data_IF_339022626816
#
_entry.id   IF_339022626816
#
_cell.length_a   1.000
_cell.length_b   1.000
_cell.length_c   1.000
_cell.angle_alpha   90.00
_cell.angle_beta   90.00
_cell.angle_gamma   90.00
#
_symmetry.space_group_name_H-M   'P 1'
#
loop_
_entity.id
_entity.type
_entity.pdbx_description
1 polymer ?
#
# COMPACT_ATOMS: atom_id res chain seq x y z
N UNK A 1 18.65 -2.13 -30.11
CA UNK A 1 18.47 -1.55 -28.66
C UNK A 1 17.88 -2.47 -27.98
N UNK A 2 18.03 -2.39 -26.39
CA UNK A 2 17.03 -3.66 -26.18
C UNK A 2 16.26 -2.84 -25.03
N UNK A 3 14.87 -3.30 -25.13
CA UNK A 3 13.75 -3.04 -24.39
C UNK A 3 13.77 -3.00 -23.14
N UNK A 4 13.38 -2.43 -22.10
CA UNK A 4 13.45 -2.38 -20.75
C UNK A 4 12.75 -4.25 -20.84
N UNK A 5 12.95 -4.72 -19.63
CA UNK A 5 12.08 -6.44 -19.36
C UNK A 5 10.94 -5.62 -18.34
N UNK A 6 9.74 -5.60 -18.92
CA UNK A 6 8.93 -5.48 -17.79
C UNK A 6 9.03 -6.47 -16.48
N UNK A 7 8.89 -6.42 -15.20
CA UNK A 7 8.75 -6.63 -14.21
C UNK A 7 8.15 -7.85 -14.25
N UNK A 8 8.64 -9.11 -13.85
CA UNK A 8 7.57 -10.15 -13.27
C UNK A 8 6.28 -9.56 -12.57
N UNK A 9 6.40 -9.39 -11.44
CA UNK A 9 5.87 -8.55 -10.90
C UNK A 9 4.42 -7.62 -11.47
N UNK A 10 5.00 -7.09 -12.51
CA UNK A 10 3.65 -6.36 -12.84
C UNK A 10 2.85 -7.00 -13.96
N UNK A 11 3.49 -7.98 -14.33
CA UNK A 11 2.32 -9.24 -15.20
C UNK A 11 1.76 -10.21 -14.41
N UNK A 12 1.74 -10.28 -12.99
CA UNK A 12 1.42 -10.60 -12.01
C UNK A 12 0.68 -10.19 -10.87
N UNK A 13 0.14 -8.63 -11.19
CA UNK A 13 -0.29 -8.08 -10.23
C UNK A 13 -2.12 -8.87 -10.33
N UNK A 14 -2.89 -9.08 -8.95
CA UNK A 14 -4.32 -9.23 -8.76
C UNK A 14 -5.23 -8.72 -10.01
N UNK A 15 -6.52 -8.95 -10.19
CA UNK A 15 -7.16 -7.80 -10.63
C UNK A 15 -7.47 -6.73 -10.13
N UNK A 16 -7.68 -7.10 -8.33
CA UNK A 16 -8.02 -6.41 -7.64
C UNK A 16 -7.34 -5.12 -7.59
N UNK A 17 -6.36 -4.88 -7.56
CA UNK A 17 -4.46 -4.54 -7.60
C UNK A 17 -5.49 -3.87 -9.14
N UNK A 18 -5.21 -3.96 -10.18
CA UNK A 18 -4.73 -3.31 -11.24
C UNK A 18 -6.29 -2.28 -11.37
N UNK A 19 -7.00 -3.18 -10.97
CA UNK A 19 -8.44 -2.32 -10.79
C UNK A 19 -8.31 -0.94 -9.86
N UNK A 20 -7.49 -1.11 -8.84
CA UNK A 20 -7.23 0.23 -7.77
C UNK A 20 -6.44 0.87 -8.80
N UNK A 21 -5.30 0.62 -9.51
CA UNK A 21 -4.28 1.50 -10.03
C UNK A 21 -5.34 2.33 -11.51
N UNK A 22 -5.90 1.27 -12.04
CA UNK A 22 -6.50 2.15 -13.26
C UNK A 22 -8.12 3.11 -12.26
N UNK A 23 -8.73 3.36 -11.32
CA UNK A 23 -9.27 4.16 -10.89
C UNK A 23 -8.28 5.14 -10.32
N UNK A 24 -7.16 4.85 -9.71
CA UNK A 24 -6.34 6.13 -9.17
C UNK A 24 -5.87 6.57 -10.08
N UNK A 25 -5.62 6.64 -12.05
CA UNK A 25 -5.33 6.96 -12.61
C UNK A 25 -6.61 7.79 -13.05
N UNK A 26 -7.88 7.29 -13.49
CA UNK A 26 -8.69 8.22 -13.65
C UNK A 26 -9.03 9.07 -12.76
N UNK A 27 -9.02 8.90 -11.65
CA UNK A 27 -9.50 9.48 -10.38
C UNK A 27 -8.43 11.02 -10.96
N UNK A 28 -6.53 10.63 -10.68
CA UNK A 28 -6.15 11.77 -11.47
C UNK A 28 -6.48 12.41 -12.61
N UNK A 29 -6.88 11.56 -13.90
CA UNK A 29 -7.18 12.64 -14.80
C UNK A 29 -8.58 13.62 -14.58
N UNK A 30 -9.47 12.86 -13.53
CA UNK A 30 -10.37 14.20 -13.31
C UNK A 30 -9.94 15.25 -12.41
N UNK A 31 -9.18 15.39 -11.49
CA UNK A 31 -8.21 16.11 -10.89
C UNK A 31 -7.82 17.01 -11.74
N UNK A 32 -6.72 16.80 -13.12
CA UNK A 32 -6.36 17.49 -14.04
C UNK A 32 -7.48 18.53 -14.54
N UNK A 33 -8.61 17.66 -15.12
CA UNK A 33 -10.20 17.93 -15.82
C UNK A 33 -10.60 19.31 -15.12
N UNK A 34 -10.96 18.64 -13.62
CA UNK A 34 -11.69 19.79 -12.52
C UNK A 34 -10.52 20.97 -12.72
N UNK A 35 -9.43 21.20 -13.02
CA UNK A 35 -8.64 22.38 -12.79
C UNK A 35 -8.75 23.12 -14.53
N UNK A 36 -9.10 22.54 -15.12
CA UNK A 36 -9.22 22.69 -16.64
C UNK A 36 -7.54 22.45 -17.30
N UNK A 37 -7.10 21.93 -16.94
CA UNK A 37 -5.70 21.62 -17.38
C UNK A 37 -5.31 20.84 -18.82
N UNK A 38 -5.12 21.30 -20.02
CA UNK A 38 -4.91 20.34 -20.96
C UNK A 38 -3.17 19.18 -20.38
N UNK A 39 -3.45 17.89 -21.39
CA UNK A 39 -2.11 16.84 -20.71
C UNK A 39 -0.82 17.22 -20.88
N UNK A 40 -0.95 18.65 -22.59
CA UNK A 40 0.46 19.35 -22.50
C UNK A 40 1.03 20.31 -21.12
N UNK A 41 -0.04 20.76 -20.92
CA UNK A 41 0.24 22.42 -19.89
C UNK A 41 0.47 21.38 -18.16
N UNK A 42 -0.03 20.22 -18.38
CA UNK A 42 -0.30 19.46 -16.72
C UNK A 42 1.17 18.35 -17.43
N UNK A 43 1.24 17.83 -18.47
CA UNK A 43 2.67 17.23 -18.09
C UNK A 43 4.12 18.17 -18.03
N UNK A 44 4.01 19.42 -18.61
CA UNK A 44 5.00 20.15 -18.23
C UNK A 44 5.33 20.52 -16.75
N UNK A 45 4.20 20.31 -16.62
CA UNK A 45 4.49 21.27 -14.68
C UNK A 45 4.69 19.91 -13.80
N UNK A 46 3.94 18.25 -14.53
CA UNK A 46 4.95 17.62 -13.48
C UNK A 46 6.37 16.94 -14.20
N UNK A 47 6.60 17.88 -15.31
CA UNK A 47 7.84 17.05 -15.64
C UNK A 47 8.20 16.15 -16.36
N UNK A 48 7.10 15.60 -17.42
CA UNK A 48 7.21 14.54 -17.80
C UNK A 48 6.15 14.48 -19.59
N UNK A 49 6.53 13.63 -20.25
CA UNK A 49 5.90 13.60 -21.46
C UNK A 49 4.79 13.82 -21.42
N UNK A 50 3.82 13.93 -22.29
CA UNK A 50 2.57 13.57 -22.53
C UNK A 50 2.11 12.37 -22.71
N UNK A 51 3.12 10.95 -23.36
CA UNK A 51 2.29 9.98 -23.13
C UNK A 51 2.83 9.42 -21.88
N UNK A 52 3.46 9.72 -21.11
CA UNK A 52 4.11 9.62 -19.83
C UNK A 52 2.71 9.45 -19.04
N UNK A 53 2.33 11.03 -18.55
CA UNK A 53 1.13 11.19 -18.83
C UNK A 53 -0.20 10.82 -18.55
N UNK A 54 -0.07 9.97 -20.14
CA UNK A 54 -1.42 9.27 -20.51
C UNK A 54 -1.12 7.74 -19.93
N UNK A 55 -0.13 7.19 -19.55
CA UNK A 55 -0.05 5.58 -19.26
C UNK A 55 -0.26 6.27 -17.44
N UNK A 56 0.04 6.96 -17.32
CA UNK A 56 -0.30 7.22 -15.62
C UNK A 56 -1.90 7.29 -15.30
N UNK A 57 -2.53 8.62 -16.38
CA UNK A 57 -4.37 8.63 -15.86
C UNK A 57 -4.73 7.20 -16.83
N UNK A 58 -4.27 6.39 -17.15
CA UNK A 58 -4.71 4.96 -17.87
C UNK A 58 -4.70 3.88 -16.36
N UNK A 59 -3.53 4.43 -15.11
CA UNK A 59 -3.53 3.19 -14.47
C UNK A 59 -2.17 2.18 -14.81
N UNK A 60 -1.23 2.24 -15.77
CA UNK A 60 -0.14 2.08 -16.30
C UNK A 60 0.44 1.61 -14.63
N UNK A 61 0.71 0.02 -14.73
CA UNK A 61 1.63 -0.07 -13.41
C UNK A 61 3.13 0.19 -13.52
N UNK A 62 3.60 0.28 -14.67
CA UNK A 62 5.29 0.94 -15.60
C UNK A 62 5.56 2.11 -14.79
N UNK A 63 4.47 2.87 -14.27
CA UNK A 63 4.67 4.26 -14.20
C UNK A 63 5.14 4.49 -12.88
N UNK A 64 6.63 4.65 -12.84
CA UNK A 64 7.02 4.99 -11.32
C UNK A 64 6.25 5.44 -10.61
N UNK A 65 6.58 5.15 -8.82
CA UNK A 65 5.69 6.23 -8.06
C UNK A 65 6.24 7.79 -8.23
N UNK A 66 7.32 7.71 -8.01
CA UNK A 66 7.74 9.47 -8.31
C UNK A 66 6.89 9.86 -9.07
N UNK A 67 6.47 9.68 -10.00
CA UNK A 67 5.51 10.42 -10.97
C UNK A 67 4.46 9.88 -10.75
N UNK A 68 3.52 9.18 -9.49
CA UNK A 68 2.85 9.30 -8.90
C UNK A 68 2.20 10.24 -7.83
N UNK A 69 3.65 10.19 -7.55
CA UNK A 69 3.84 11.17 -6.17
C UNK A 69 3.82 12.81 -6.49
N UNK A 70 4.72 13.26 -8.12
CA UNK A 70 4.36 14.05 -8.51
C UNK A 70 2.99 14.84 -8.79
N UNK A 71 2.44 13.83 -9.41
CA UNK A 71 0.80 14.45 -9.74
C UNK A 71 0.29 14.15 -8.32
N UNK A 72 0.13 13.26 -7.70
CA UNK A 72 -0.41 13.83 -5.78
C UNK A 72 0.21 15.35 -5.45
N UNK A 73 1.23 15.62 -5.46
CA UNK A 73 1.61 16.57 -4.76
C UNK A 73 1.07 17.85 -5.74
N UNK A 74 0.73 18.01 -7.47
CA UNK A 74 0.48 19.06 -8.34
C UNK A 74 -1.26 19.25 -6.89
N UNK A 75 -2.07 18.06 -6.87
CA UNK A 75 -3.31 18.08 -6.52
C UNK A 75 -2.80 18.68 -4.79
N UNK A 76 -2.36 18.92 -4.34
CA UNK A 76 -1.63 19.05 -2.79
C UNK A 76 -2.33 17.24 -1.88
N UNK A 77 -2.12 16.33 -2.28
CA UNK A 77 -3.07 15.18 -1.59
C UNK A 77 -1.45 14.27 -1.88
N UNK A 78 -0.07 14.44 -1.83
CA UNK A 78 0.77 13.83 -1.50
C UNK A 78 1.17 13.27 -0.22
N UNK A 79 0.62 13.92 0.75
CA UNK A 79 0.40 13.58 2.29
C UNK A 79 -0.47 12.17 2.31
N UNK A 80 -1.28 11.83 1.37
CA UNK A 80 -1.43 10.57 1.54
C UNK A 80 -0.93 9.05 1.04
N UNK A 81 0.41 9.43 0.36
CA UNK A 81 1.24 8.51 0.12
C UNK A 81 1.89 8.08 1.41
N UNK A 82 1.97 8.88 2.23
CA UNK A 82 2.86 8.72 3.86
C UNK A 82 1.66 7.68 4.59
N UNK A 83 0.39 7.86 4.01
CA UNK A 83 -0.45 6.76 4.98
C UNK A 83 -0.88 5.92 4.42
N UNK A 84 -0.28 5.09 2.73
CA UNK A 84 -0.84 3.51 2.17
C UNK A 84 -0.09 2.14 3.32
N UNK A 85 0.81 2.90 3.43
CA UNK A 85 1.28 1.61 4.43
C UNK A 85 1.67 1.64 6.02
N UNK A 86 0.88 2.48 6.36
CA UNK A 86 1.35 3.12 7.80
C UNK A 86 0.91 1.82 8.90
N UNK A 87 1.73 1.66 9.77
CA UNK A 87 1.33 0.33 10.45
C UNK A 87 -0.05 0.13 11.41
N UNK A 88 -0.51 1.51 12.07
CA UNK A 88 -1.73 1.73 12.87
C UNK A 88 -2.95 1.31 11.84
N UNK A 89 -2.75 0.93 10.19
CA UNK A 89 -3.90 0.48 9.43
C UNK A 89 -3.44 -0.99 9.02
N UNK A 90 -2.65 -1.46 9.36
CA UNK A 90 -1.77 -2.65 9.24
C UNK A 90 -2.97 -4.05 9.45
N UNK A 91 -4.22 -4.44 9.32
CA UNK A 91 -5.28 -5.23 10.31
C UNK A 91 -4.42 -6.44 10.37
N UNK A 92 -3.70 -7.04 8.97
CA UNK A 92 -3.28 -8.31 9.66
C UNK A 92 -2.01 -8.25 10.55
N UNK A 93 -1.30 -7.36 10.50
CA UNK A 93 -0.60 -7.47 11.72
C UNK A 93 -0.97 -6.76 13.45
N UNK A 94 -1.95 -6.16 12.99
CA UNK A 94 -2.85 -6.17 14.55
C UNK A 94 -3.38 -7.86 15.12
N UNK A 95 -3.94 -8.36 14.08
CA UNK A 95 -4.36 -9.35 14.48
C UNK A 95 -3.80 -10.35 14.76
N UNK A 96 -2.24 -10.61 13.94
CA UNK A 96 -1.12 -11.46 14.63
C UNK A 96 -0.68 -10.97 16.07
N UNK A 97 -1.10 -9.69 16.45
CA UNK A 97 -0.26 -9.31 17.67
C UNK A 97 -0.95 -9.84 18.60
N UNK A 98 -2.35 -9.87 18.23
CA UNK A 98 -3.78 -10.25 19.62
C UNK A 98 -3.32 -11.33 19.62
N UNK A 99 -3.25 -12.39 18.40
CA UNK A 99 -3.28 -14.00 18.58
C UNK A 99 -2.35 -14.20 19.29
N UNK A 100 -1.09 -13.87 19.12
CA UNK A 100 0.61 -13.78 19.85
C UNK A 100 0.58 -13.38 21.37
N UNK A 101 -0.32 -12.45 21.48
CA UNK A 101 -0.80 -12.15 23.53
C UNK A 101 -1.87 -12.91 23.77
N UNK A 102 -2.99 -13.52 23.11
CA UNK A 102 -3.67 -14.31 23.80
C UNK A 102 -3.04 -15.59 23.76
N UNK A 103 -2.33 -16.06 23.01
CA UNK A 103 -1.65 -17.42 23.18
C UNK A 103 -0.07 -17.13 24.23
N UNK A 104 0.33 -16.30 24.47
CA UNK A 104 1.47 -15.99 25.57
C UNK A 104 0.32 -15.68 26.94
N UNK A 105 -0.53 -15.50 26.70
CA UNK A 105 -1.36 -15.60 28.27
C UNK A 105 -1.95 -16.57 28.41
N UNK A 106 -2.23 -17.77 27.47
CA UNK A 106 -2.63 -19.16 27.86
C UNK A 106 -1.43 -19.88 28.41
N UNK A 107 -0.35 -19.58 27.59
CA UNK A 107 0.91 -20.44 28.31
C UNK A 107 1.50 -20.01 29.42
N UNK A 108 1.03 -18.48 30.29
CA UNK A 108 2.03 -18.58 31.30
C UNK A 108 0.46 -18.96 32.05
N UNK A 109 -0.66 -19.19 32.13
CA UNK A 109 -1.81 -19.58 32.74
C UNK A 109 -1.31 -21.20 32.88
N UNK A 110 -1.09 -21.78 31.40
CA UNK A 110 -0.73 -23.61 32.04
C UNK A 110 0.48 -23.40 32.76
N UNK A 111 1.30 -22.39 32.34
CA UNK A 111 2.80 -22.73 33.44
C UNK A 111 2.42 -22.37 35.00
N UNK A 112 1.23 -21.30 35.00
CA UNK A 112 0.99 -21.09 36.76
C UNK A 112 0.40 -22.33 37.05
N UNK A 113 -0.90 -23.41 36.40
CA UNK A 113 -1.44 -24.13 37.16
C UNK A 113 -0.68 -25.49 37.43
N UNK A 114 0.72 -25.46 36.73
CA UNK A 114 1.59 -26.60 36.40
C UNK A 114 2.35 -26.32 37.36
N UNK A 115 2.41 -25.19 38.23
CA UNK A 115 3.78 -25.00 39.42
C UNK A 115 2.76 -24.98 40.20
N UNK A 116 1.59 -24.62 40.65
CA UNK A 116 0.33 -25.23 41.77
C UNK A 116 0.87 -26.22 41.39
N UNK A 117 0.48 -27.35 40.64
CA UNK A 117 0.46 -28.77 40.85
C UNK A 117 1.22 -29.39 41.45
N UNK A 118 2.66 -28.54 41.03
CA UNK A 118 4.00 -29.10 41.31
C UNK A 118 4.23 -28.68 43.22
N UNK A 119 3.88 -27.34 43.46
CA UNK A 119 3.78 -27.38 44.71
C UNK A 119 2.83 -28.24 45.75
N UNK A 120 1.61 -28.71 45.01
CA UNK A 120 0.27 -29.11 45.76
C UNK A 120 0.72 -30.98 45.92
N UNK A 121 2.18 -31.52 45.11
CA UNK A 121 2.48 -32.37 45.34
C UNK A 121 3.27 -32.59 46.14
N UNK A 122 4.71 -31.55 46.94
CA UNK A 122 5.71 -32.06 47.11
C UNK A 122 4.89 -31.58 48.71
N UNK A 123 3.62 -30.93 49.34
CA UNK A 123 3.12 -30.90 50.48
C UNK A 123 2.21 -32.10 51.12
N UNK A 124 2.08 -33.49 49.97
CA UNK A 124 1.49 -34.27 50.58
C UNK A 124 2.38 -35.31 51.41
#
# INVERSE_FOLDING_TARGET
MLMPKTALALLQLPPATVAALEKLGADLAVARLRRKESLKTWAQRMGVSVPTLQRLEAGDPGVGIGIVATALWLIQRDGELGMLAAPEHDRGAIEMDVRQAVELGRARDRAAASARLRAARQKA
#
